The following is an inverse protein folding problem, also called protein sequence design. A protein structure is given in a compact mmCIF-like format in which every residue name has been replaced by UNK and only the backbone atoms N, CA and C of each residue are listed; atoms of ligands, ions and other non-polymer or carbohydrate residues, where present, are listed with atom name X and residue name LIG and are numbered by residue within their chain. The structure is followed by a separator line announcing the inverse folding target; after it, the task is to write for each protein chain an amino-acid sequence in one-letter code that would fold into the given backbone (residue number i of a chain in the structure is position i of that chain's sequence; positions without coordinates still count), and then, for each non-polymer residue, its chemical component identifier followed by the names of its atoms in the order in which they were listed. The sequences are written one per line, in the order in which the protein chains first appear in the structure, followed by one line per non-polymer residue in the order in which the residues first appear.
data_IF_697614960660
#
_entry.id   IF_697614960660
#
_cell.length_a   1.000
_cell.length_b   1.000
_cell.length_c   1.000
_cell.angle_alpha   90.00
_cell.angle_beta   90.00
_cell.angle_gamma   90.00
#
_symmetry.space_group_name_H-M   'P 1'
#
loop_
_entity.id
_entity.type
_entity.pdbx_description
1 polymer ?
#
# COMPACT_ATOMS: atom_id res chain seq x y z
N UNK A 1 12.56 -8.38 2.21
CA UNK A 1 11.83 -8.36 3.45
C UNK A 1 10.97 -9.80 2.37
N UNK A 2 11.03 -10.38 2.81
CA UNK A 2 10.30 -11.95 1.78
C UNK A 2 9.02 -12.45 2.56
N UNK A 3 7.70 -11.68 1.27
CA UNK A 3 6.91 -12.13 1.62
C UNK A 3 7.01 -14.01 1.10
N UNK A 4 7.42 -14.35 1.62
CA UNK A 4 7.31 -16.49 1.39
C UNK A 4 6.12 -16.93 1.20
N UNK A 5 6.25 -17.40 -0.22
CA UNK A 5 5.58 -17.65 -1.26
C UNK A 5 4.42 -18.38 -1.05
N UNK A 6 3.65 -18.48 -0.04
CA UNK A 6 2.72 -19.11 0.63
C UNK A 6 1.38 -18.22 -0.20
N UNK A 7 0.50 -19.05 -0.52
CA UNK A 7 -1.00 -18.69 -1.49
C UNK A 7 -1.34 -17.76 -0.62
N UNK A 8 -2.26 -16.65 -0.57
CA UNK A 8 -2.96 -15.68 -0.05
C UNK A 8 -3.99 -16.97 0.38
N UNK A 9 -4.65 -16.67 1.55
CA UNK A 9 -5.90 -17.48 2.31
C UNK A 9 -7.29 -16.54 1.98
N UNK A 10 -8.00 -17.55 1.90
CA UNK A 10 -9.45 -16.81 1.12
C UNK A 10 -9.67 -15.23 2.01
N UNK A 11 -9.73 -15.80 3.57
CA UNK A 11 -9.68 -14.30 4.14
C UNK A 11 -8.96 -13.64 3.58
N UNK A 12 -7.64 -13.36 3.93
CA UNK A 12 -6.57 -11.99 3.33
C UNK A 12 -6.63 -12.03 1.70
N UNK A 13 -7.18 -12.38 1.11
CA UNK A 13 -7.67 -12.07 -0.64
C UNK A 13 -9.03 -11.19 -0.26
N UNK A 14 -10.17 -11.64 0.44
CA UNK A 14 -11.41 -10.97 0.81
C UNK A 14 -10.76 -9.43 1.19
N UNK A 15 -10.08 -8.99 2.52
CA UNK A 15 -9.18 -8.03 3.30
C UNK A 15 -8.86 -7.02 2.27
N UNK A 16 -7.98 -8.11 1.10
CA UNK A 16 -7.07 -7.09 0.28
C UNK A 16 -7.66 -6.43 -0.84
N UNK A 17 -8.77 -7.24 -1.14
CA UNK A 17 -9.49 -7.17 -2.45
C UNK A 17 -9.81 -5.30 -2.49
N UNK A 18 -10.06 -4.65 -2.03
CA UNK A 18 -10.28 -3.53 -2.25
C UNK A 18 -9.33 -2.85 -2.74
N UNK A 19 -7.89 -2.86 -1.57
CA UNK A 19 -7.01 -2.33 -1.36
C UNK A 19 -5.52 -2.69 -2.50
N UNK A 20 -5.87 -3.83 -3.51
CA UNK A 20 -5.30 -4.28 -4.43
C UNK A 20 -5.21 -3.64 -5.77
N UNK A 21 -6.60 -2.76 -5.91
CA UNK A 21 -7.04 -2.05 -6.90
C UNK A 21 -6.23 -0.80 -7.08
N UNK A 22 -5.50 -0.36 -6.02
CA UNK A 22 -4.61 1.28 -5.66
C UNK A 22 -3.43 1.27 -6.62
N UNK A 23 -3.65 1.90 -6.97
CA UNK A 23 -1.88 2.14 -7.73
C UNK A 23 -1.01 2.36 -6.82
N UNK A 24 0.48 1.87 -6.81
CA UNK A 24 1.33 2.03 -5.68
C UNK A 24 2.78 3.09 -6.38
N UNK A 25 1.85 4.27 -6.20
CA UNK A 25 2.74 5.62 -6.54
C UNK A 25 2.52 6.78 -5.31
N UNK A 26 3.15 7.97 -4.58
CA UNK A 26 2.72 8.36 -4.33
C UNK A 26 1.53 10.02 -4.56
N UNK A 27 2.03 9.90 -6.04
CA UNK A 27 0.87 10.88 -6.60
C UNK A 27 -0.52 10.05 -6.98
N UNK A 28 -0.42 8.75 -7.15
CA UNK A 28 -2.08 8.30 -6.99
C UNK A 28 -2.40 8.06 -5.20
N UNK A 29 -2.00 8.26 -4.43
CA UNK A 29 -1.74 7.90 -3.09
C UNK A 29 -2.15 9.67 -2.48
N UNK A 30 -1.94 10.40 -2.38
CA UNK A 30 -2.09 12.05 -2.10
C UNK A 30 -2.73 12.39 -2.80
N UNK A 31 -3.62 12.29 -4.38
CA UNK A 31 -4.64 12.39 -5.23
C UNK A 31 -5.91 11.77 -4.75
N UNK A 32 -6.06 10.67 -3.85
CA UNK A 32 -6.41 9.86 -3.52
C UNK A 32 -7.12 9.44 -1.98
N UNK A 33 -6.38 10.32 -1.31
CA UNK A 33 -5.84 9.93 0.11
C UNK A 33 -6.92 10.07 1.01
N UNK A 34 -8.19 10.48 1.27
CA UNK A 34 -9.35 10.08 1.90
C UNK A 34 -9.54 9.00 1.52
N UNK A 35 -9.72 8.61 -0.18
CA UNK A 35 -10.82 7.55 0.34
C UNK A 35 -9.67 6.58 0.03
N UNK A 36 -8.54 5.91 0.31
CA UNK A 36 -7.33 5.08 0.55
C UNK A 36 -7.77 5.03 2.00
N UNK A 37 -7.36 6.20 2.31
CA UNK A 37 -7.38 5.99 3.83
C UNK A 37 -8.94 5.20 4.61
N UNK A 38 -10.22 5.64 4.01
CA UNK A 38 -11.35 4.85 4.19
C UNK A 38 -11.34 3.66 4.29
N UNK A 39 -10.80 3.25 3.07
CA UNK A 39 -11.04 1.50 2.38
C UNK A 39 -10.13 1.18 3.25
N UNK A 40 -8.47 1.36 3.79
CA UNK A 40 -8.06 0.93 4.34
C UNK A 40 -7.74 0.52 5.64
N UNK A 41 -8.79 1.45 6.19
CA UNK A 41 -9.90 1.28 7.62
C UNK A 41 -10.70 0.09 7.41
N UNK A 42 -11.23 0.52 6.88
CA UNK A 42 -12.27 -0.74 6.45
C UNK A 42 -11.77 -2.29 6.11
N UNK A 43 -10.87 -2.50 5.09
CA UNK A 43 -10.12 -3.92 4.96
C UNK A 43 -9.22 -4.25 6.25
N UNK A 44 -8.61 -3.42 7.42
CA UNK A 44 -7.93 -3.20 8.11
C UNK A 44 -9.12 -3.94 9.60
N UNK A 45 -10.40 -3.54 9.59
CA UNK A 45 -11.44 -3.96 10.38
C UNK A 45 -11.85 -5.11 9.98
N UNK A 46 -11.56 -5.98 8.59
CA UNK A 46 -11.97 -6.74 7.84
C UNK A 46 -11.04 -8.38 8.31
N UNK A 47 -9.42 -7.37 8.65
CA UNK A 47 -8.81 -8.57 8.68
C UNK A 47 -8.63 -8.97 10.30
N UNK A 48 -9.35 -8.25 11.18
CA UNK A 48 -8.93 -8.83 12.38
C UNK A 48 -9.73 -9.99 12.27
N UNK A 49 -10.80 -10.43 11.78
CA UNK A 49 -11.36 -11.90 11.88
C UNK A 49 -10.55 -13.16 11.00
N UNK A 50 -9.64 -12.64 10.67
CA UNK A 50 -8.45 -13.58 9.75
C UNK A 50 -7.76 -14.15 10.88
N UNK A 51 -7.07 -15.04 10.63
CA UNK A 51 -5.62 -15.62 11.53
C UNK A 51 -4.69 -14.87 11.69
N UNK A 52 -4.04 -14.84 12.73
CA UNK A 52 -2.74 -13.87 13.12
C UNK A 52 -1.80 -14.00 12.52
N UNK A 53 -1.52 -14.89 11.27
CA UNK A 53 -1.06 -14.91 10.38
C UNK A 53 -1.10 -14.03 9.45
N UNK A 54 -2.42 -14.13 8.51
CA UNK A 54 -3.27 -13.43 8.10
C UNK A 54 -3.06 -11.96 8.10
N UNK A 55 -3.18 -11.58 9.80
CA UNK A 55 -3.37 -10.41 9.69
C UNK A 55 -1.70 -9.34 9.53
N UNK A 56 -0.58 -10.37 10.12
CA UNK A 56 0.99 -10.04 10.10
C UNK A 56 0.84 -9.64 8.27
N UNK A 57 0.24 -10.63 7.81
CA UNK A 57 0.58 -10.48 6.34
C UNK A 57 -0.21 -9.13 5.79
N UNK A 58 -1.66 -9.16 6.03
CA UNK A 58 -2.32 -7.70 6.18
C UNK A 58 -1.45 -6.99 6.28
N UNK A 59 -1.00 -6.17 7.01
CA UNK A 59 -0.05 -5.51 7.86
C UNK A 59 1.00 -4.77 6.98
N UNK A 60 1.57 -5.80 6.49
CA UNK A 60 3.06 -6.08 5.11
C UNK A 60 2.40 -6.13 4.10
N UNK A 61 1.08 -6.63 3.43
CA UNK A 61 0.57 -6.02 2.38
C UNK A 61 0.52 -4.28 2.26
N UNK A 62 -0.11 -3.99 3.32
CA UNK A 62 -0.78 -2.55 3.36
C UNK A 62 0.27 -1.24 3.48
N UNK A 63 1.75 -1.68 3.93
CA UNK A 63 2.51 -0.93 4.66
C UNK A 63 2.36 0.74 3.69
N UNK A 64 2.83 0.62 2.59
CA UNK A 64 3.22 1.41 1.86
C UNK A 64 1.99 2.79 1.80
N UNK A 65 0.41 2.30 1.60
CA UNK A 65 -0.52 3.02 1.81
C UNK A 65 -0.58 3.43 3.72
N UNK A 66 -0.64 3.10 4.57
CA UNK A 66 -0.87 2.51 6.47
C UNK A 66 -0.11 3.83 7.05
N UNK A 67 1.15 3.90 6.60
CA UNK A 67 1.85 5.04 7.20
C UNK A 67 1.64 6.24 7.39
N UNK A 68 0.65 6.40 5.96
CA UNK A 68 0.08 8.31 5.62
C UNK A 68 -1.40 8.14 6.35
N UNK A 69 -2.12 7.08 6.19
CA UNK A 69 -3.48 6.66 6.68
C UNK A 69 -3.54 6.85 8.26
N UNK A 70 -2.82 6.06 8.67
CA UNK A 70 -3.10 5.85 10.03
C UNK A 70 -2.45 6.07 11.03
N UNK A 71 -0.61 6.95 10.91
CA UNK A 71 0.28 7.12 11.33
C UNK A 71 0.27 8.87 11.60
N UNK A 72 -0.45 9.49 10.13
CA UNK A 72 0.18 11.07 10.17
C UNK A 72 -1.49 11.53 9.11
N UNK A 73 -2.35 10.63 9.61
CA UNK A 73 -3.37 11.36 8.75
C UNK A 73 -3.68 13.15 9.41
N UNK A 74 -3.87 13.66 10.60
CA UNK A 74 -4.50 15.07 11.02
C UNK A 74 -3.19 15.86 10.12
N UNK A 75 -1.94 15.56 10.77
CA UNK A 75 -0.48 16.23 10.32
C UNK A 75 -0.39 16.33 8.66
N UNK A 76 -0.84 15.40 8.06
CA UNK A 76 -1.07 15.03 6.74
C UNK A 76 -2.14 15.87 5.78
N UNK A 77 -3.31 15.85 6.37
CA UNK A 77 -4.24 17.05 6.49
C UNK A 77 -4.00 18.32 6.01
N UNK A 78 -3.29 19.11 6.42
CA UNK A 78 -3.01 20.35 6.14
C UNK A 78 -1.91 20.72 5.24
N UNK A 79 -1.34 19.67 4.75
CA UNK A 79 -0.10 19.66 3.75
C UNK A 79 -0.45 18.72 2.71
N UNK A 80 -1.29 18.44 2.37
CA UNK A 80 -2.27 17.15 1.44
C UNK A 80 -1.90 18.02 -0.34
N UNK A 81 -2.05 19.48 0.17
CA UNK A 81 -1.92 20.13 -1.28
C UNK A 81 -0.38 20.34 -2.11
N UNK A 82 0.23 20.74 -0.49
CA UNK A 82 1.52 20.41 -1.17
C UNK A 82 2.38 19.35 -1.59
N UNK A 83 1.55 17.99 -0.74
CA UNK A 83 1.93 16.65 -1.28
C UNK A 83 1.48 16.40 -2.57
N UNK A 84 0.32 16.47 -3.21
CA UNK A 84 -0.36 16.33 -4.63
C UNK A 84 0.70 17.23 -5.26
N UNK A 85 1.39 18.49 -5.26
CA UNK A 85 2.18 18.98 -6.05
C UNK A 85 3.76 18.14 -6.16
N UNK A 86 4.48 18.04 -5.28
CA UNK A 86 5.63 17.17 -5.04
C UNK A 86 5.93 15.69 -5.58
N UNK A 87 4.45 15.13 -4.83
CA UNK A 87 4.72 13.52 -5.03
C UNK A 87 4.94 13.01 -6.76
N UNK A 88 4.44 13.89 -7.79
CA UNK A 88 5.02 13.61 -9.35
C UNK A 88 6.65 13.30 -9.41
N UNK A 89 7.32 14.43 -8.26
CA UNK A 89 9.15 14.54 -8.45
C UNK A 89 9.48 13.37 -7.80
N UNK A 90 9.02 12.74 -6.41
CA UNK A 90 9.10 11.20 -5.94
C UNK A 90 8.87 10.21 -6.85
N UNK A 91 7.90 10.39 -7.75
CA UNK A 91 7.60 9.19 -8.54
C UNK A 91 8.54 9.04 -9.59
N UNK A 92 8.61 10.29 -10.15
CA UNK A 92 9.67 10.06 -11.12
C UNK A 92 11.28 9.74 -10.64
N UNK A 93 11.29 10.06 -9.75
CA UNK A 93 12.78 9.72 -8.72
C UNK A 93 12.62 8.21 -8.96
N UNK A 94 12.04 7.44 -7.93
CA UNK A 94 11.63 6.46 -7.28
C UNK A 94 12.06 5.23 -8.37
N UNK A 95 11.34 5.53 -9.75
CA UNK A 95 10.99 5.24 -11.22
C UNK A 95 12.09 5.08 -11.96
N UNK A 96 13.33 6.44 -11.76
CA UNK A 96 14.48 6.24 -12.57
C UNK A 96 15.62 5.75 -11.79
N UNK A 97 15.68 5.31 -10.62
CA UNK A 97 16.25 4.93 -9.54
C UNK A 97 15.94 3.31 -9.29
N UNK A 98 14.78 3.33 -9.45
CA UNK A 98 14.61 1.57 -9.41
C UNK A 98 13.44 1.44 -10.23
N UNK A 99 13.74 0.25 -10.32
CA UNK A 99 13.03 -0.73 -11.48
C UNK A 99 11.81 -1.56 -11.03
N UNK A 100 10.42 -1.48 -11.40
CA UNK A 100 9.56 -3.11 -10.62
C UNK A 100 9.66 -4.06 -11.57
N UNK A 101 10.63 -4.92 -10.83
CA UNK A 101 10.76 -6.54 -11.86
C UNK A 101 8.82 -7.18 -11.43
N UNK A 102 8.02 -7.18 -11.90
CA UNK A 102 7.05 -8.27 -11.77
C UNK A 102 7.28 -9.42 -11.82
N UNK A 103 7.57 -10.31 -10.80
CA UNK A 103 8.18 -11.35 -10.96
C UNK A 103 6.39 -11.98 -11.37
N UNK A 104 6.59 -13.39 -12.06
CA UNK A 104 5.61 -14.43 -12.70
C UNK A 104 4.39 -14.50 -11.94
N UNK A 105 4.38 -14.56 -10.54
CA UNK A 105 3.44 -14.28 -9.55
C UNK A 105 3.50 -13.16 -9.09
N UNK A 106 2.16 -12.92 -9.17
CA UNK A 106 1.68 -11.17 -8.67
C UNK A 106 1.93 -10.66 -7.28
N UNK A 107 2.17 -12.41 -6.40
CA UNK A 107 2.57 -12.06 -5.26
C UNK A 107 4.01 -11.50 -4.76
N UNK A 108 4.96 -11.34 -5.73
CA UNK A 108 6.27 -10.52 -5.64
C UNK A 108 6.78 -9.65 -6.31
N UNK A 109 6.52 -8.54 -5.90
CA UNK A 109 7.31 -7.06 -6.39
C UNK A 109 8.45 -6.84 -6.37
N UNK A 110 9.18 -7.58 -6.99
CA UNK A 110 11.52 -7.07 -6.42
C UNK A 110 11.34 -5.75 -6.83
N UNK A 111 11.97 -5.21 -5.53
CA UNK A 111 12.14 -3.55 -6.22
C UNK A 111 13.85 -3.86 -6.59
N UNK A 112 14.49 -3.16 -7.58
CA UNK A 112 15.74 -3.26 -7.67
C UNK A 112 16.00 -1.80 -7.79
N UNK A 113 16.76 -1.42 -6.94
CA UNK A 113 17.58 0.16 -6.73
C UNK A 113 18.79 0.33 -7.38
N UNK A 114 19.09 0.95 -7.68
CA UNK A 114 20.69 1.72 -8.33
C UNK A 114 21.45 2.23 -7.43
#
# INVERSE_FOLDING_TARGET
LETNGREKSRCLQECLKPILKFERSFTFQFRNFEKICEKLESAAYCSQKCSPDDQYRFYHYTTFYRLHCIDFYEELENQLDCLKKASPNVDKTCNEQCTFKRGNNESQVKLYCR
#
